data_IF_308646002422
#
_entry.id   IF_308646002422
#
_cell.length_a   1.000
_cell.length_b   1.000
_cell.length_c   1.000
_cell.angle_alpha   90.00
_cell.angle_beta   90.00
_cell.angle_gamma   90.00
#
_symmetry.space_group_name_H-M   'P 1'
#
loop_
_entity.id
_entity.type
_entity.pdbx_description
1 polymer ?
#
# COMPACT_ATOMS: atom_id res chain seq x y z
N UNK A 1 -4.84 -2.87 1.72
CA UNK A 1 -4.30 -2.13 0.45
C UNK A 1 -5.95 -2.64 -0.53
N UNK A 2 -6.48 -1.51 -1.34
CA UNK A 2 -7.43 -1.74 -1.89
C UNK A 2 -7.91 -1.30 -3.24
N UNK A 3 -8.32 -1.88 -4.26
CA UNK A 3 -8.25 -0.85 -5.51
C UNK A 3 -9.88 -1.14 -6.30
N UNK A 4 -10.23 -1.14 -7.68
CA UNK A 4 -11.46 -1.17 -7.98
C UNK A 4 -11.53 -2.57 -8.39
N UNK A 5 -11.94 -3.44 -7.76
CA UNK A 5 -12.10 -5.07 -8.31
C UNK A 5 -11.62 -5.69 -7.02
N UNK A 6 -10.98 -5.18 -6.28
CA UNK A 6 -10.18 -6.59 -5.29
C UNK A 6 -9.40 -5.72 -4.01
N UNK A 7 -8.90 -6.98 -3.18
CA UNK A 7 -8.12 -6.27 -2.14
C UNK A 7 -7.25 -7.29 -1.38
N UNK A 8 -5.90 -6.86 -0.84
CA UNK A 8 -4.93 -7.64 -0.39
C UNK A 8 -4.90 -6.97 0.99
N UNK A 9 -4.00 -7.71 1.87
CA UNK A 9 -3.12 -7.50 2.84
C UNK A 9 -1.89 -7.51 2.83
N UNK A 10 -1.00 -6.54 3.42
CA UNK A 10 0.60 -5.86 2.99
C UNK A 10 1.04 -5.44 4.23
N UNK A 11 1.88 -5.02 4.29
CA UNK A 11 2.80 -3.70 5.51
C UNK A 11 3.72 -3.47 4.77
N UNK A 12 3.98 -2.06 5.33
CA UNK A 12 5.19 -1.19 5.35
C UNK A 12 5.88 -2.05 5.27
N UNK A 13 7.04 -2.36 4.59
CA UNK A 13 8.42 -2.66 4.95
C UNK A 13 9.63 -1.40 4.99
N UNK A 14 9.42 -0.41 4.50
CA UNK A 14 10.62 0.43 3.88
C UNK A 14 9.60 1.78 4.11
N UNK A 15 9.95 3.15 4.78
CA UNK A 15 9.50 4.37 3.90
C UNK A 15 10.71 5.39 4.04
N UNK A 16 10.97 5.89 3.16
CA UNK A 16 11.78 7.54 3.18
C UNK A 16 11.12 8.92 2.56
N UNK A 17 11.38 9.90 2.28
CA UNK A 17 10.51 10.69 1.53
C UNK A 17 10.39 10.64 0.45
N UNK A 18 11.15 9.51 0.07
CA UNK A 18 10.63 9.82 -1.74
C UNK A 18 10.16 8.26 -2.27
N UNK A 19 9.89 7.36 -1.24
CA UNK A 19 10.16 6.37 -1.69
C UNK A 19 9.41 5.06 0.09
N UNK A 20 8.10 4.11 -0.87
CA UNK A 20 7.15 4.39 0.24
C UNK A 20 6.74 2.62 -0.38
N UNK A 21 7.35 1.64 0.33
CA UNK A 21 7.83 -0.14 0.07
C UNK A 21 6.80 -0.82 0.61
N UNK A 22 6.01 -1.61 0.33
CA UNK A 22 5.03 -2.69 0.72
C UNK A 22 5.37 -3.77 0.74
N UNK A 23 5.09 -4.93 0.94
CA UNK A 23 5.17 -6.09 1.31
C UNK A 23 3.87 -6.82 0.10
N UNK A 24 4.53 -7.73 -0.60
CA UNK A 24 3.41 -8.36 -1.90
C UNK A 24 1.92 -9.35 -0.80
N UNK A 25 1.32 -9.34 -1.13
CA UNK A 25 0.14 -10.35 -0.53
C UNK A 25 0.47 -11.41 -1.03
N UNK A 26 -0.54 -12.53 -0.40
CA UNK A 26 -0.13 -13.96 -0.23
C UNK A 26 -0.46 -14.68 -1.48
N UNK A 27 -1.36 -14.15 -2.34
CA UNK A 27 -2.16 -14.39 -3.65
C UNK A 27 -1.31 -13.70 -4.99
N UNK A 28 -1.00 -14.15 -5.53
CA UNK A 28 -0.26 -14.10 -6.90
C UNK A 28 -0.87 -12.81 -8.06
N UNK A 29 -2.37 -14.00 -7.91
CA UNK A 29 -3.56 -12.87 -8.53
C UNK A 29 -3.93 -11.56 -8.24
N UNK A 30 -3.97 -11.28 -6.80
CA UNK A 30 -3.81 -10.13 -6.22
C UNK A 30 -3.10 -9.24 -6.67
N UNK A 31 -1.33 -9.94 -6.44
CA UNK A 31 -0.14 -8.76 -6.81
C UNK A 31 -0.57 -8.38 -8.20
N UNK A 32 -0.75 -9.30 -9.76
CA UNK A 32 -0.58 -8.78 -10.47
C UNK A 32 -1.78 -8.34 -10.55
N UNK A 33 -3.26 -7.48 -10.52
CA UNK A 33 -4.20 -7.28 -10.34
C UNK A 33 -4.07 -5.88 -9.93
N UNK A 34 -3.22 -5.62 -8.59
CA UNK A 34 -2.95 -4.65 -8.28
C UNK A 34 -1.73 -3.90 -9.02
N UNK A 35 -1.03 -4.18 -9.50
CA UNK A 35 -0.16 -3.67 -10.18
C UNK A 35 -0.07 -2.56 -11.53
N UNK A 36 -1.70 -3.41 -12.10
CA UNK A 36 -2.50 -3.11 -13.23
C UNK A 36 -3.65 -1.45 -12.82
N UNK A 37 -3.76 -1.92 -11.64
CA UNK A 37 -5.04 -0.75 -11.06
C UNK A 37 -4.39 0.51 -10.97
N UNK A 38 -5.32 1.65 -11.15
CA UNK A 38 -5.09 3.22 -10.38
C UNK A 38 -5.96 3.64 -9.15
N UNK A 39 -5.58 4.41 -8.32
CA UNK A 39 -6.08 5.16 -7.20
C UNK A 39 -6.26 3.62 -5.89
N UNK A 40 -4.83 3.49 -5.63
CA UNK A 40 -5.30 2.92 -5.10
C UNK A 40 -5.58 2.88 -3.72
N UNK A 41 -6.32 2.71 -2.55
CA UNK A 41 -6.09 3.23 -0.60
C UNK A 41 -5.63 2.11 -0.33
N UNK A 42 -4.75 2.75 0.62
CA UNK A 42 -4.39 2.28 1.64
C UNK A 42 -4.64 2.42 2.73
N UNK A 43 -5.22 1.20 3.60
CA UNK A 43 -5.83 1.91 4.99
C UNK A 43 -5.07 1.05 6.09
N UNK A 44 -4.62 1.51 7.27
CA UNK A 44 -3.81 0.86 8.46
C UNK A 44 -4.93 1.25 9.97
N UNK A 45 -4.87 0.45 10.50
CA UNK A 45 -5.97 0.58 12.00
C UNK A 45 -4.57 0.52 12.97
N UNK A 46 -4.41 1.64 13.50
CA UNK A 46 -3.48 1.08 14.81
C UNK A 46 -4.57 1.62 16.12
N UNK A 47 -3.70 1.19 17.63
CA UNK A 47 -4.56 1.27 18.81
C UNK A 47 -5.09 2.92 18.87
N UNK A 48 -6.34 3.31 18.38
CA UNK A 48 -7.07 4.52 18.30
C UNK A 48 -7.25 5.06 17.72
N UNK A 49 -6.54 4.74 16.34
CA UNK A 49 -6.01 5.87 15.28
C UNK A 49 -6.70 5.14 13.72
N UNK A 50 -6.92 5.57 12.59
CA UNK A 50 -7.40 4.79 11.24
C UNK A 50 -6.60 5.88 10.96
N UNK A 51 -5.51 4.95 9.64
CA UNK A 51 -4.77 6.20 8.79
C UNK A 51 -5.16 5.41 7.81
N UNK A 52 -5.38 6.80 6.26
CA UNK A 52 -6.03 6.27 5.32
C UNK A 52 -5.27 6.99 4.11
N UNK A 53 -4.64 6.39 2.85
CA UNK A 53 -4.22 7.26 1.73
C UNK A 53 -4.50 7.07 0.70
N UNK A 54 -4.55 7.19 -0.62
CA UNK A 54 -4.60 6.84 -2.06
C UNK A 54 -3.27 7.12 -2.45
N UNK A 55 -2.77 5.80 -3.27
CA UNK A 55 -1.56 6.23 -4.49
C UNK A 55 -2.12 6.11 -5.61
N UNK A 56 -1.78 6.20 -6.94
CA UNK A 56 -1.89 6.34 -8.06
C UNK A 56 -1.25 4.81 -8.49
N UNK A 57 -0.38 4.48 -8.33
CA UNK A 57 -0.26 3.53 -8.84
C UNK A 57 1.07 3.26 -7.86
N UNK A 58 0.80 1.73 -8.17
CA UNK A 58 2.05 0.53 -7.46
C UNK A 58 2.93 0.04 -8.37
N UNK A 59 4.12 -0.25 -8.72
CA UNK A 59 5.14 -1.10 -9.51
C UNK A 59 5.78 -1.90 -8.32
N UNK A 60 6.45 -2.76 -9.25
CA UNK A 60 7.43 -4.22 -8.79
C UNK A 60 8.54 -3.75 -8.75
N UNK A 61 9.41 -4.04 -7.40
CA UNK A 61 10.18 -3.64 -6.84
C UNK A 61 10.49 -5.14 -6.49
N UNK A 62 11.73 -4.82 -5.58
CA UNK A 62 12.51 -6.14 -4.90
C UNK A 62 13.04 -5.04 -3.33
N UNK A 63 12.91 -5.38 -2.33
CA UNK A 63 13.08 -5.62 -1.16
C UNK A 63 13.70 -7.20 -0.17
N UNK A 64 14.61 -6.73 0.41
CA UNK A 64 15.86 -7.97 0.27
C UNK A 64 15.70 -9.11 0.03
N UNK A 65 16.14 -8.97 -1.57
CA UNK A 65 15.79 -10.50 -2.73
C UNK A 65 14.48 -10.76 -2.21
N UNK A 66 13.49 -10.08 -1.99
CA UNK A 66 11.81 -10.75 -1.96
C UNK A 66 10.97 -9.65 -3.06
N UNK A 67 10.10 -9.73 -3.49
CA UNK A 67 9.21 -9.04 -4.28
C UNK A 67 8.50 -8.27 -3.36
N UNK A 68 8.48 -6.84 -3.61
CA UNK A 68 8.01 -5.93 -2.95
C UNK A 68 7.08 -4.94 -3.96
N UNK A 69 5.96 -4.38 -3.24
CA UNK A 69 5.54 -2.60 -4.39
C UNK A 69 5.94 -1.61 -3.82
N UNK A 70 6.23 -0.65 -4.79
CA UNK A 70 6.98 0.66 -4.26
C UNK A 70 6.33 1.26 -5.15
N UNK A 71 6.20 3.19 -4.43
CA UNK A 71 5.30 4.03 -5.21
C UNK A 71 5.93 5.13 -4.28
N UNK A 72 5.60 6.30 -4.82
CA UNK A 72 6.00 7.55 -3.82
C UNK A 72 5.45 7.71 -2.89
N UNK A 73 5.49 8.44 -1.59
CA UNK A 73 4.51 8.48 -0.52
C UNK A 73 3.66 10.01 -1.26
N UNK A 74 2.23 9.73 -0.28
CA UNK A 74 1.11 10.82 -0.84
C UNK A 74 1.32 11.53 0.06
N UNK A 75 1.01 13.15 -0.89
CA UNK A 75 0.78 14.20 -0.79
C UNK A 75 0.47 14.26 0.84
N UNK A 76 -0.66 14.15 0.68
CA UNK A 76 -1.76 13.89 2.42
C UNK A 76 -2.09 12.55 2.24
N UNK A 77 -2.53 12.73 3.83
CA UNK A 77 -3.15 11.24 4.14
C UNK A 77 -4.16 12.26 5.19
N UNK A 78 -5.37 10.87 5.77
CA UNK A 78 -5.83 11.16 6.50
C UNK A 78 -5.48 10.20 7.88
N UNK A 79 -5.34 10.61 8.93
CA UNK A 79 -5.27 10.29 10.74
C UNK A 79 -6.37 10.83 11.10
N UNK A 80 -6.98 9.76 11.49
CA UNK A 80 -8.56 9.59 12.04
C UNK A 80 -8.84 8.84 13.27
N UNK A 81 -8.55 10.01 14.69
CA UNK A 81 -8.81 9.25 15.91
C UNK A 81 -10.38 8.57 15.74
N UNK A 82 -10.04 7.63 16.75
CA UNK A 82 -11.26 6.42 17.11
C UNK A 82 -11.29 6.41 18.22
N UNK A 83 -11.75 7.27 19.04
CA UNK A 83 -12.41 7.24 20.22
C UNK A 83 -13.02 6.47 21.13
#
# INVERSE_FOLDING_TARGET
ISWNGGQLISKILAITPDKLVLDFGSQAEDNIAVLKAQHITITAETQGAKVEFTVEQLQQSEYLQLPAFITVPPPTLWFVQIA
#
